data_IF_885162704957
#
_entry.id   IF_885162704957
#
_cell.length_a   1.000
_cell.length_b   1.000
_cell.length_c   1.000
_cell.angle_alpha   90.00
_cell.angle_beta   90.00
_cell.angle_gamma   90.00
#
_symmetry.space_group_name_H-M   'P 1'
#
loop_
_entity.id
_entity.type
_entity.pdbx_description
1 polymer ?
#
# COMPACT_ATOMS: atom_id res chain seq x y z
N UNK A 1 -11.91 -4.49 -13.87
CA UNK A 1 -12.05 -3.18 -13.23
C UNK A 1 -13.53 -3.34 -12.08
N UNK A 2 -13.79 -2.36 -11.08
CA UNK A 2 -14.59 -2.60 -10.13
C UNK A 2 -15.24 -1.58 -10.40
N UNK A 3 -16.60 -1.48 -10.13
CA UNK A 3 -17.53 -0.48 -9.95
C UNK A 3 -16.91 0.46 -8.80
N UNK A 4 -16.48 0.16 -7.57
CA UNK A 4 -15.77 0.99 -6.58
C UNK A 4 -14.43 1.66 -6.87
N UNK A 5 -13.81 1.34 -7.96
CA UNK A 5 -12.21 1.64 -8.45
C UNK A 5 -12.26 3.35 -8.41
N UNK A 6 -13.48 4.18 -8.51
CA UNK A 6 -13.51 5.55 -7.58
C UNK A 6 -13.46 5.72 -6.62
N UNK A 7 -13.88 5.48 -6.09
CA UNK A 7 -13.60 4.99 -4.15
C UNK A 7 -12.18 5.32 -3.92
N UNK A 8 -11.68 3.94 -4.84
CA UNK A 8 -10.22 3.66 -4.21
C UNK A 8 -9.21 5.32 -4.63
N UNK A 9 -9.37 5.31 -6.01
CA UNK A 9 -8.70 6.40 -6.42
C UNK A 9 -8.80 7.56 -5.23
N UNK A 10 -10.07 8.15 -4.76
CA UNK A 10 -10.25 9.30 -3.96
C UNK A 10 -9.27 8.91 -2.69
N UNK A 11 -9.19 7.82 -2.44
CA UNK A 11 -8.53 7.37 -0.70
C UNK A 11 -7.50 7.50 -1.05
N UNK A 12 -6.26 6.76 -2.10
CA UNK A 12 -5.14 7.50 -2.35
C UNK A 12 -4.52 8.67 -2.39
N UNK A 13 -5.51 9.10 -3.22
CA UNK A 13 -5.38 10.58 -3.57
C UNK A 13 -5.12 11.97 -2.36
N UNK A 14 -5.78 11.45 -1.31
CA UNK A 14 -5.98 12.07 -0.05
C UNK A 14 -3.90 12.16 0.04
N UNK A 15 -3.80 13.72 0.93
CA UNK A 15 -2.52 13.44 1.00
C UNK A 15 -2.42 13.26 2.26
N UNK A 16 -1.02 12.30 2.29
CA UNK A 16 -0.33 11.47 3.42
C UNK A 16 0.68 11.93 4.23
N UNK A 17 0.56 12.33 5.34
CA UNK A 17 1.49 13.09 6.16
C UNK A 17 2.06 12.12 7.16
N UNK A 18 1.31 11.62 7.77
CA UNK A 18 1.54 10.81 9.01
C UNK A 18 0.94 9.39 9.08
N UNK A 19 1.11 8.19 9.57
CA UNK A 19 1.01 7.57 10.07
C UNK A 19 -0.64 7.22 9.92
N UNK A 20 -0.94 7.32 10.40
CA UNK A 20 -2.56 7.46 10.99
C UNK A 20 -3.05 7.76 9.90
N UNK A 21 -2.42 8.61 9.08
CA UNK A 21 -3.28 8.93 7.21
C UNK A 21 -2.86 7.90 6.84
N UNK A 22 -2.29 7.12 6.70
CA UNK A 22 -1.69 5.28 6.09
C UNK A 22 -2.22 4.94 6.23
N UNK A 23 -2.98 4.59 7.53
CA UNK A 23 -3.28 3.55 8.28
C UNK A 23 -4.90 3.99 8.00
N UNK A 24 -5.88 5.29 7.50
CA UNK A 24 -6.62 5.91 7.33
C UNK A 24 -7.02 5.19 6.05
N UNK A 25 -6.18 5.59 5.05
CA UNK A 25 -6.24 5.18 3.42
C UNK A 25 -6.12 3.80 3.12
N UNK A 26 -5.36 3.07 4.24
CA UNK A 26 -5.44 1.08 3.70
C UNK A 26 -7.07 0.68 4.38
N UNK A 27 -7.41 1.08 5.72
CA UNK A 27 -8.46 0.87 6.21
C UNK A 27 -9.73 0.97 4.88
N UNK A 28 -9.63 2.05 4.34
CA UNK A 28 -10.45 2.75 3.50
C UNK A 28 -10.97 1.71 2.41
N UNK A 29 -9.25 1.39 1.48
CA UNK A 29 -9.08 0.35 0.84
C UNK A 29 -9.68 -0.94 1.54
N UNK A 30 -9.40 -1.39 2.12
CA UNK A 30 -9.78 -2.91 2.76
C UNK A 30 -11.41 -2.80 2.80
N UNK A 31 -12.10 -1.95 3.32
CA UNK A 31 -13.32 -2.11 3.63
C UNK A 31 -14.31 -1.84 2.36
N UNK A 32 -13.81 -1.21 1.09
CA UNK A 32 -14.29 -0.98 0.06
C UNK A 32 -14.16 -2.22 -1.09
N UNK A 33 -12.80 -2.68 -0.69
CA UNK A 33 -12.43 -3.94 -1.73
C UNK A 33 -13.46 -4.83 -1.31
N UNK A 34 -13.79 -6.32 -2.60
CA UNK A 34 -14.87 -7.60 -2.10
C UNK A 34 -13.52 -8.28 -1.72
N UNK A 35 -13.95 -9.65 -1.13
CA UNK A 35 -12.91 -10.32 -1.27
C UNK A 35 -12.50 -11.16 -2.45
N UNK A 36 -13.13 -10.92 -3.26
CA UNK A 36 -12.77 -11.44 -4.79
C UNK A 36 -12.00 -10.66 -5.66
N UNK A 37 -11.46 -9.74 -4.72
CA UNK A 37 -10.56 -8.51 -5.64
C UNK A 37 -8.84 -8.82 -4.99
N UNK A 38 -8.28 -9.40 -6.13
CA UNK A 38 -6.63 -9.55 -5.19
C UNK A 38 -5.88 -8.10 -4.92
N UNK A 39 -6.55 -7.08 -4.88
CA UNK A 39 -5.89 -6.25 -4.09
C UNK A 39 -6.28 -6.06 -2.94
N UNK A 40 -7.18 -6.35 -2.20
CA UNK A 40 -8.23 -6.19 -0.90
C UNK A 40 -6.45 -6.85 0.04
N UNK A 41 -5.97 -8.23 -0.99
CA UNK A 41 -4.75 -9.07 0.09
C UNK A 41 -3.98 -8.64 0.32
N UNK A 42 -3.46 -8.22 -0.46
CA UNK A 42 -1.67 -7.34 0.03
C UNK A 42 -2.01 -5.93 0.84
N UNK A 43 -3.16 -5.14 0.53
CA UNK A 43 -3.26 -4.40 1.43
C UNK A 43 -3.82 -4.45 2.99
N UNK A 44 -4.54 -5.99 3.11
CA UNK A 44 -4.99 -6.15 4.19
C UNK A 44 -3.25 -6.62 5.21
N UNK A 45 -2.81 -7.06 4.59
CA UNK A 45 -1.16 -7.79 4.77
C UNK A 45 -0.73 -6.44 5.44
N UNK A 46 -0.67 -5.37 4.76
CA UNK A 46 0.31 -4.05 4.71
C UNK A 46 -0.20 -3.23 5.42
N UNK A 47 -2.13 -3.29 6.11
CA UNK A 47 -2.32 -2.84 6.63
C UNK A 47 -2.29 -3.27 8.16
N UNK A 48 -2.27 -4.85 8.59
CA UNK A 48 -1.37 -5.62 9.54
C UNK A 48 0.02 -4.98 9.92
N UNK A 49 1.32 -4.86 8.98
CA UNK A 49 2.33 -4.88 9.18
C UNK A 49 2.47 -3.16 10.08
N UNK A 50 1.63 -2.83 9.05
CA UNK A 50 1.66 -0.76 9.45
C UNK A 50 1.09 -0.60 10.73
N UNK A 51 0.21 -1.08 11.00
CA UNK A 51 -0.39 -1.09 12.70
C UNK A 51 -0.05 -1.82 13.68
N UNK A 52 1.18 -2.73 13.54
CA UNK A 52 2.20 -3.27 13.81
C UNK A 52 3.54 -2.18 14.69
N UNK A 53 3.62 -1.53 13.22
CA UNK A 53 4.76 -0.77 13.39
C UNK A 53 4.29 0.31 14.28
N UNK A 54 3.22 1.51 13.94
CA UNK A 54 2.81 1.74 14.77
C UNK A 54 2.65 1.81 16.25
N UNK A 55 1.74 0.86 16.26
CA UNK A 55 1.93 0.54 17.90
C UNK A 55 3.36 0.47 18.55
N UNK A 56 4.31 -0.21 17.89
CA UNK A 56 5.41 -0.60 18.50
C UNK A 56 6.42 1.05 18.23
N UNK A 57 6.35 1.76 17.64
CA UNK A 57 6.14 3.06 17.61
C UNK A 57 6.21 4.20 19.01
N UNK A 58 4.84 3.55 19.12
CA UNK A 58 3.86 4.42 20.12
C UNK A 58 4.35 3.68 21.55
N UNK A 59 4.79 2.58 21.94
CA UNK A 59 5.33 1.96 22.82
C UNK A 59 6.96 2.70 23.18
N UNK A 60 7.42 2.69 22.37
CA UNK A 60 9.02 3.34 22.35
C UNK A 60 10.01 2.29 21.90
N UNK A 61 9.37 1.03 20.80
CA UNK A 61 9.87 0.19 20.82
C UNK A 61 11.37 0.86 19.52
N UNK A 62 11.55 1.53 19.14
CA UNK A 62 12.44 1.94 17.85
C UNK A 62 13.05 3.43 18.72
N UNK A 63 14.68 3.36 18.39
CA UNK A 63 15.67 4.21 18.96
C UNK A 63 15.17 5.69 18.54
N UNK A 64 14.75 5.64 17.05
CA UNK A 64 14.19 6.97 15.81
C UNK A 64 13.29 6.89 15.75
N UNK A 65 11.71 7.35 16.25
CA UNK A 65 10.59 7.55 15.98
C UNK A 65 10.56 8.23 14.81
N UNK A 66 11.16 9.19 14.75
CA UNK A 66 10.60 10.77 13.59
C UNK A 66 10.83 10.11 12.58
N UNK A 67 12.35 9.31 12.23
CA UNK A 67 12.82 8.84 10.94
C UNK A 67 12.05 7.63 10.78
N UNK A 68 11.74 6.51 11.40
CA UNK A 68 10.77 5.37 10.93
C UNK A 68 9.38 5.87 10.65
N UNK A 69 8.66 7.01 11.27
CA UNK A 69 7.33 7.29 10.52
C UNK A 69 7.48 7.90 9.63
N UNK A 70 8.33 8.85 9.19
CA UNK A 70 9.21 9.49 8.16
C UNK A 70 8.68 8.25 6.87
N UNK A 71 9.95 7.31 6.90
CA UNK A 71 9.99 6.20 6.24
C UNK A 71 8.69 5.12 5.90
N UNK A 72 8.07 5.04 6.65
CA UNK A 72 6.87 5.02 6.76
C UNK A 72 5.84 5.20 5.41
N UNK A 73 6.07 6.50 5.80
CA UNK A 73 5.03 7.48 5.22
C UNK A 73 5.31 7.36 3.58
N UNK A 74 6.68 7.65 3.15
CA UNK A 74 7.22 7.58 2.17
C UNK A 74 6.86 6.17 1.19
N UNK A 75 6.79 5.48 1.97
CA UNK A 75 7.36 3.92 1.70
C UNK A 75 5.72 3.33 1.13
N UNK A 76 4.83 4.07 1.72
CA UNK A 76 3.38 3.69 1.87
C UNK A 76 2.55 4.65 0.68
N UNK A 77 3.41 6.15 0.44
CA UNK A 77 3.23 6.93 -0.73
C UNK A 77 3.50 6.14 -1.95
N UNK A 78 4.38 5.65 -2.29
CA UNK A 78 4.92 5.01 -3.67
C UNK A 78 3.87 3.35 -4.17
N UNK A 79 3.23 3.00 -2.74
CA UNK A 79 2.46 2.00 -3.18
C UNK A 79 0.68 2.72 -3.82
N UNK A 80 0.28 4.00 -2.79
CA UNK A 80 -0.45 4.55 -2.94
C UNK A 80 -0.46 5.41 -4.44
N UNK A 81 0.43 5.64 -4.85
CA UNK A 81 0.80 6.34 -6.36
C UNK A 81 0.32 5.58 -7.42
N UNK A 82 1.57 4.33 -6.93
CA UNK A 82 1.02 2.94 -7.88
C UNK A 82 -0.23 3.09 -8.22
N UNK A 83 -0.94 2.52 -7.54
CA UNK A 83 -2.54 2.05 -7.31
C UNK A 83 -3.49 3.43 -8.15
N UNK A 84 -3.37 4.71 -7.69
CA UNK A 84 -3.72 5.47 -8.09
C UNK A 84 -3.35 6.05 -10.08
N UNK A 85 -2.50 5.30 -10.01
CA UNK A 85 -2.49 6.11 -11.35
C UNK A 85 -2.78 4.81 -12.36
N UNK A 86 -2.43 3.45 -11.77
CA UNK A 86 -3.15 2.25 -12.20
C UNK A 86 -4.63 2.31 -12.38
N UNK A 87 -5.65 2.82 -11.60
CA UNK A 87 -6.80 3.14 -11.94
C UNK A 87 -7.14 3.83 -12.56
N UNK A 88 -6.40 5.22 -12.91
CA UNK A 88 -6.95 6.40 -13.50
C UNK A 88 -5.83 6.08 -15.18
N UNK A 89 -6.17 4.81 -15.33
CA UNK A 89 -5.32 4.27 -16.92
C UNK A 89 -3.94 5.06 -17.24
N UNK A 90 -3.55 5.94 -16.18
CA UNK A 90 -1.99 6.14 -16.48
C UNK A 90 -0.78 4.64 -16.17
N UNK A 91 0.55 4.65 -16.47
CA UNK A 91 1.63 3.81 -16.22
C UNK A 91 1.58 3.32 -14.60
N UNK A 92 2.32 2.85 -14.27
CA UNK A 92 3.17 2.63 -12.96
C UNK A 92 3.86 1.51 -13.10
N UNK A 93 4.89 1.48 -11.87
CA UNK A 93 5.93 0.10 -11.95
C UNK A 93 5.40 -1.35 -12.58
N UNK A 94 6.19 -2.07 -13.45
CA UNK A 94 5.79 -3.36 -13.82
C UNK A 94 5.46 -4.29 -13.14
N UNK A 95 6.19 -4.39 -11.90
CA UNK A 95 6.02 -5.46 -10.51
C UNK A 95 4.61 -5.45 -9.78
N UNK A 96 4.58 -3.96 -9.97
CA UNK A 96 2.44 -3.39 -9.18
C UNK A 96 1.94 -3.75 -10.79
N UNK A 97 1.73 -3.40 -12.05
CA UNK A 97 0.68 -3.27 -12.87
C UNK A 97 0.58 -5.33 -12.62
N UNK A 98 1.52 -6.03 -12.63
CA UNK A 98 1.20 -7.59 -12.01
C UNK A 98 -0.05 -7.60 -11.77
N UNK A 99 0.26 -7.44 -10.50
CA UNK A 99 -0.78 -7.53 -9.13
C UNK A 99 -1.98 -6.77 -9.66
N UNK A 100 -2.14 -5.41 -10.06
CA UNK A 100 -3.43 -4.66 -10.48
C UNK A 100 -3.87 -5.45 -11.54
N UNK A 101 -3.48 -5.77 -12.74
CA UNK A 101 -4.06 -6.45 -14.12
C UNK A 101 -4.47 -7.83 -13.45
N UNK A 102 -4.05 -8.55 -12.71
CA UNK A 102 -4.17 -9.53 -11.89
C UNK A 102 -5.79 -10.19 -10.75
N UNK A 103 -5.69 -9.03 -10.40
CA UNK A 103 -6.73 -8.54 -9.18
C UNK A 103 -8.11 -8.78 -9.29
N UNK A 104 -8.57 -9.30 -10.70
CA UNK A 104 -10.22 -9.15 -11.03
C UNK A 104 -9.89 -11.35 -11.22
N UNK A 105 -8.58 -11.25 -11.16
CA UNK A 105 -8.65 -12.78 -11.96
C UNK A 105 -8.90 -14.11 -11.08
N UNK A 106 -9.94 -14.89 -11.31
CA UNK A 106 -10.45 -16.03 -10.07
C UNK A 106 -9.65 -17.09 -10.48
N UNK A 107 -9.14 -18.27 -9.44
CA UNK A 107 -8.75 -19.20 -9.14
C UNK A 107 -6.76 -19.01 -8.66
N UNK A 108 -6.76 -17.86 -8.33
CA UNK A 108 -5.38 -17.05 -7.61
C UNK A 108 -5.97 -16.86 -6.04
N UNK A 109 -4.84 -18.10 -5.25
CA UNK A 109 -5.10 -17.95 -3.90
C UNK A 109 -4.66 -16.97 -3.41
N UNK A 110 -5.53 -16.10 -2.54
CA UNK A 110 -5.16 -14.86 -1.67
C UNK A 110 -3.36 -14.41 -1.11
N UNK A 111 -3.08 -15.32 -0.76
CA UNK A 111 -1.50 -15.53 -0.43
C UNK A 111 -1.04 -15.09 -1.93
N UNK A 112 -0.97 -15.55 -2.82
CA UNK A 112 -0.50 -15.45 -3.79
C UNK A 112 -0.26 -13.45 -4.17
N UNK A 113 -1.78 -13.12 -4.11
CA UNK A 113 -2.29 -11.37 -4.56
C UNK A 113 -1.10 -10.92 -3.35
N UNK A 114 -1.17 -11.52 -1.92
CA UNK A 114 -0.67 -10.69 -1.03
C UNK A 114 1.15 -10.52 -0.81
N UNK A 115 1.50 -11.81 -1.80
CA UNK A 115 3.17 -11.91 -2.46
C UNK A 115 3.66 -11.20 -3.38
N UNK A 116 2.82 -11.20 -4.29
CA UNK A 116 3.08 -10.21 -5.39
C UNK A 116 3.21 -8.98 -4.75
N UNK A 117 2.22 -8.37 -4.23
CA UNK A 117 2.28 -7.41 -3.79
C UNK A 117 3.89 -6.60 -2.87
N UNK A 118 3.37 -7.96 -1.86
CA UNK A 118 5.31 -7.76 -0.97
C UNK A 118 6.75 -8.03 -1.97
N UNK A 119 6.15 -8.55 -2.98
CA UNK A 119 7.39 -8.30 -3.79
C UNK A 119 7.61 -6.97 -4.94
N UNK A 120 6.79 -6.25 -5.06
CA UNK A 120 6.88 -4.86 -5.55
C UNK A 120 7.00 -4.37 -4.90
N UNK A 121 7.00 -4.00 -3.24
CA UNK A 121 7.02 -3.16 -2.53
C UNK A 121 8.25 -3.04 -2.01
N UNK A 122 8.83 -4.62 -1.27
CA UNK A 122 9.98 -4.51 -1.27
C UNK A 122 11.31 -4.39 -2.28
N UNK A 123 10.67 -5.43 -3.13
CA UNK A 123 12.25 -5.65 -4.19
C UNK A 123 12.25 -3.75 -4.99
N UNK A 124 11.47 -3.23 -5.08
CA UNK A 124 10.77 -1.88 -5.77
C UNK A 124 11.08 -0.82 -5.05
N UNK A 125 10.34 -0.47 -4.30
CA UNK A 125 9.93 0.72 -3.98
C UNK A 125 10.70 0.86 -2.43
N UNK A 126 10.94 -0.12 -1.36
CA UNK A 126 11.69 0.33 -0.23
C UNK A 126 13.11 1.05 -0.38
N UNK A 127 13.57 0.74 -1.58
CA UNK A 127 14.95 1.44 -1.39
C UNK A 127 14.98 3.02 -2.33
N UNK A 128 13.68 3.18 -2.71
CA UNK A 128 13.05 4.67 -2.94
C UNK A 128 13.31 5.45 -2.14
N UNK A 129 12.32 4.56 -0.99
CA UNK A 129 12.02 4.90 0.17
C UNK A 129 12.66 5.69 1.04
N UNK A 130 13.97 4.74 0.94
CA UNK A 130 15.45 5.49 2.19
C UNK A 130 15.86 6.37 1.61
N UNK A 131 15.75 6.22 0.04
CA UNK A 131 16.71 7.19 -0.53
C UNK A 131 15.92 8.67 -0.11
N UNK A 132 14.62 9.04 -0.23
CA UNK A 132 13.93 10.04 -0.35
C UNK A 132 13.57 10.17 1.26
N UNK A 133 13.72 9.20 1.95
CA UNK A 133 13.66 9.59 3.58
C UNK A 133 14.87 9.97 4.05
N UNK A 134 16.54 9.83 3.50
CA UNK A 134 17.75 10.51 3.88
C UNK A 134 17.77 11.23 2.91
N UNK A 135 17.32 12.34 2.35
CA UNK A 135 17.29 13.01 1.53
C UNK A 135 17.33 15.11 1.87
#
# INVERSE_FOLDING_TARGET
MFPYDPVLVAAVRRPATTVADVLGCMRTIDATCVDGDGLKWFNWLYLQVTAAVEARIASGGFSDTTWLSELDVQFAKLYFTALGASLSGGSCPTCWQVLFDCRSTAGIARIQFAMAGVNAHINHDLAQALVETDA
#
